data_IF_457314009096
#
_entry.id   IF_457314009096
#
_cell.length_a   1.000
_cell.length_b   1.000
_cell.length_c   1.000
_cell.angle_alpha   90.00
_cell.angle_beta   90.00
_cell.angle_gamma   90.00
#
_symmetry.space_group_name_H-M   'P 1'
#
loop_
_entity.id
_entity.type
_entity.pdbx_description
1 polymer ?
#
# COMPACT_ATOMS: atom_id res chain seq x y z
N UNK A 1 -31.12 -26.77 -33.68
CA UNK A 1 -29.23 -26.41 -33.63
C UNK A 1 -29.24 -24.90 -33.27
N UNK A 2 -28.87 -24.27 -32.67
CA UNK A 2 -28.95 -22.75 -32.03
C UNK A 2 -27.97 -22.60 -31.11
N UNK A 3 -27.14 -21.54 -31.98
CA UNK A 3 -25.91 -21.34 -31.38
C UNK A 3 -25.29 -20.99 -30.15
N UNK A 4 -24.79 -21.78 -29.85
CA UNK A 4 -23.38 -21.96 -28.97
C UNK A 4 -22.03 -21.61 -29.38
N UNK A 5 -21.88 -20.28 -29.90
CA UNK A 5 -20.20 -19.75 -29.91
C UNK A 5 -20.52 -18.12 -29.95
N UNK A 6 -20.28 -17.32 -29.09
CA UNK A 6 -18.97 -16.76 -28.57
C UNK A 6 -18.78 -16.97 -26.85
N UNK A 7 -18.31 -17.54 -25.86
CA UNK A 7 -18.14 -17.74 -24.31
C UNK A 7 -17.15 -18.06 -24.38
N UNK A 8 -16.71 -19.16 -25.45
CA UNK A 8 -15.23 -19.51 -25.80
C UNK A 8 -13.68 -18.78 -25.65
N UNK A 9 -13.49 -17.70 -26.31
CA UNK A 9 -12.92 -16.40 -26.56
C UNK A 9 -12.54 -15.48 -25.68
N UNK A 10 -13.48 -15.38 -24.59
CA UNK A 10 -13.09 -14.22 -23.33
C UNK A 10 -12.90 -15.33 -22.40
N UNK A 11 -13.04 -16.30 -22.27
CA UNK A 11 -12.12 -17.14 -21.21
C UNK A 11 -10.63 -17.35 -21.77
N UNK A 12 -9.54 -16.97 -22.82
CA UNK A 12 -8.47 -17.08 -23.67
C UNK A 12 -8.23 -15.50 -22.99
N UNK A 13 -8.94 -14.40 -22.86
CA UNK A 13 -8.41 -13.15 -22.34
C UNK A 13 -8.33 -12.86 -20.95
N UNK A 14 -9.15 -13.49 -20.47
CA UNK A 14 -9.28 -13.84 -18.62
C UNK A 14 -8.10 -14.21 -18.09
N UNK A 15 -7.16 -15.30 -19.01
CA UNK A 15 -5.78 -15.42 -18.07
C UNK A 15 -5.16 -14.78 -18.31
N UNK A 16 -4.87 -13.40 -18.31
CA UNK A 16 -4.19 -12.20 -18.51
C UNK A 16 -4.17 -11.07 -17.08
N UNK A 17 -5.35 -11.69 -16.04
CA UNK A 17 -5.27 -10.91 -14.61
C UNK A 17 -6.44 -12.45 -14.43
N UNK A 18 -5.71 -13.60 -13.29
CA UNK A 18 -6.58 -13.44 -12.25
C UNK A 18 -6.51 -12.38 -11.88
N UNK A 19 -7.31 -11.34 -11.85
CA UNK A 19 -7.51 -9.95 -10.32
C UNK A 19 -8.36 -11.32 -9.68
N UNK A 20 -8.29 -12.23 -9.02
CA UNK A 20 -8.92 -12.40 -7.83
C UNK A 20 -9.51 -10.99 -7.09
N UNK A 21 -10.69 -11.32 -6.56
CA UNK A 21 -11.20 -10.04 -5.76
C UNK A 21 -9.61 -9.82 -4.59
N UNK A 22 -8.53 -9.25 -5.05
CA UNK A 22 -7.49 -8.89 -3.62
C UNK A 22 -8.03 -7.73 -3.27
N UNK A 23 -7.70 -7.99 -1.99
CA UNK A 23 -8.33 -6.04 -1.48
C UNK A 23 -7.67 -5.23 -2.41
N UNK A 24 -8.69 -4.14 -2.05
CA UNK A 24 -8.13 -2.70 -3.33
C UNK A 24 -7.20 -2.64 -3.02
N UNK A 25 -6.35 -2.09 -4.71
CA UNK A 25 -4.92 -1.84 -4.52
C UNK A 25 -5.06 -0.53 -4.04
N UNK A 26 -3.70 0.01 -2.68
CA UNK A 26 -3.81 1.23 -2.81
C UNK A 26 -3.05 1.75 -3.76
N UNK A 27 -4.02 3.11 -4.72
CA UNK A 27 -3.32 3.69 -5.58
C UNK A 27 -1.52 4.51 -4.90
N UNK A 28 -0.66 4.06 -5.95
CA UNK A 28 0.50 3.99 -5.29
C UNK A 28 1.28 5.16 -5.75
N UNK A 29 2.15 5.50 -4.69
CA UNK A 29 3.20 6.29 -4.91
C UNK A 29 4.08 5.86 -5.73
N UNK A 30 4.92 6.56 -6.21
CA UNK A 30 6.24 6.18 -7.06
C UNK A 30 7.24 5.00 -6.15
N UNK A 31 7.28 3.57 -6.83
CA UNK A 31 8.12 2.52 -6.35
C UNK A 31 9.29 2.96 -5.58
N UNK A 32 9.14 4.08 -4.27
CA UNK A 32 10.56 4.41 -3.62
C UNK A 32 10.92 3.40 -3.26
N UNK A 33 11.82 2.35 -3.84
CA UNK A 33 13.39 1.25 -3.68
C UNK A 33 14.24 1.76 -2.67
N UNK A 34 14.39 3.22 -2.73
CA UNK A 34 14.93 3.94 -1.79
C UNK A 34 14.67 4.75 -0.71
N UNK A 35 15.11 4.23 0.59
CA UNK A 35 14.67 4.59 2.18
C UNK A 35 15.27 6.55 2.09
N UNK A 36 14.03 7.29 2.49
CA UNK A 36 13.78 8.65 2.92
C UNK A 36 14.73 8.50 3.79
N UNK A 37 16.23 8.61 4.16
CA UNK A 37 16.26 9.21 5.41
C UNK A 37 16.37 9.96 5.82
N UNK A 38 16.17 10.74 5.59
CA UNK A 38 14.92 12.12 6.47
C UNK A 38 13.57 12.71 6.42
N UNK A 39 13.03 11.40 6.35
CA UNK A 39 11.74 11.53 6.82
C UNK A 39 11.12 11.61 8.01
N UNK A 40 10.21 12.62 8.67
CA UNK A 40 10.08 13.32 9.85
C UNK A 40 9.02 12.23 10.18
N UNK A 41 8.02 11.68 9.32
CA UNK A 41 7.31 10.92 9.90
C UNK A 41 7.78 9.14 9.21
N UNK A 42 6.94 8.09 10.17
CA UNK A 42 6.88 6.85 9.67
C UNK A 42 5.90 6.15 9.54
N UNK A 43 5.02 5.13 8.52
CA UNK A 43 4.15 4.54 8.60
C UNK A 43 4.15 3.40 9.15
N UNK A 44 3.57 3.60 10.73
CA UNK A 44 4.14 2.26 11.38
C UNK A 44 2.85 0.90 11.41
N UNK A 45 1.67 1.56 10.85
CA UNK A 45 0.68 0.30 10.80
C UNK A 45 -0.91 1.12 9.71
N UNK A 46 -1.23 0.31 9.53
CA UNK A 46 -2.47 0.18 8.24
C UNK A 46 -3.68 -0.70 9.42
N UNK A 47 -4.66 0.07 9.53
CA UNK A 47 -5.85 -0.86 10.34
C UNK A 47 -6.97 -1.02 9.19
N UNK A 48 -7.55 -1.70 9.17
CA UNK A 48 -8.58 -2.24 8.69
C UNK A 48 -10.11 -2.44 9.38
N UNK A 49 -10.62 -1.81 10.22
CA UNK A 49 -11.40 -2.58 11.30
C UNK A 49 -12.42 -3.23 10.92
N UNK A 50 -12.90 -3.19 9.77
CA UNK A 50 -14.27 -4.35 9.13
C UNK A 50 -13.87 -5.65 9.09
N UNK A 51 -12.55 -6.03 8.24
CA UNK A 51 -12.11 -6.84 7.91
C UNK A 51 -11.16 -7.52 9.65
N UNK A 52 -11.12 -6.59 10.17
CA UNK A 52 -9.87 -6.95 11.42
C UNK A 52 -8.74 -7.25 11.02
N UNK A 53 -8.31 -6.29 9.48
CA UNK A 53 -7.04 -6.59 9.27
C UNK A 53 -5.97 -5.59 9.63
N UNK A 54 -5.10 -6.12 9.71
CA UNK A 54 -3.72 -4.55 10.44
C UNK A 54 -2.70 -4.97 9.75
N UNK A 55 -2.10 -4.15 9.17
CA UNK A 55 -0.82 -4.32 8.44
C UNK A 55 0.47 -3.53 9.20
N UNK A 56 1.03 -4.33 10.25
CA UNK A 56 2.32 -3.73 11.04
C UNK A 56 3.80 -3.22 10.54
N UNK A 57 4.59 -2.60 10.01
CA UNK A 57 5.44 -2.24 9.21
C UNK A 57 6.97 -2.25 10.96
N UNK A 58 7.52 -2.77 10.48
CA UNK A 58 8.80 -3.16 11.64
C UNK A 58 9.75 -2.99 10.84
N UNK A 59 10.91 -1.63 11.63
CA UNK A 59 11.85 -1.39 11.01
C UNK A 59 13.07 -1.60 11.80
N UNK A 60 14.17 -1.33 11.20
CA UNK A 60 15.98 -1.40 11.77
C UNK A 60 16.33 0.47 11.57
N UNK A 61 17.05 0.28 12.53
CA UNK A 61 17.40 2.11 12.82
C UNK A 61 16.46 3.54 12.40
N UNK A 62 15.14 2.63 12.82
CA UNK A 62 14.18 3.97 12.78
C UNK A 62 13.16 3.66 11.33
N UNK A 63 14.34 3.94 10.53
CA UNK A 63 14.25 4.89 8.87
C UNK A 63 14.24 3.17 7.69
N UNK A 64 14.73 2.27 8.14
CA UNK A 64 14.82 0.95 7.52
C UNK A 64 13.98 -0.10 7.11
N UNK A 65 12.59 -0.16 6.70
CA UNK A 65 11.91 -0.92 6.63
C UNK A 65 12.14 -3.06 6.55
N UNK A 66 12.49 -3.14 7.38
CA UNK A 66 12.69 -4.56 8.01
C UNK A 66 11.31 -5.96 7.28
N UNK A 67 10.17 -5.31 7.79
CA UNK A 67 9.21 -6.46 7.54
C UNK A 67 8.01 -5.89 7.69
N UNK A 68 6.75 -6.08 7.10
CA UNK A 68 5.37 -6.21 6.84
C UNK A 68 5.08 -7.04 7.52
N UNK A 69 4.06 -7.27 8.26
CA UNK A 69 3.13 -8.35 8.84
C UNK A 69 1.97 -7.90 8.71
N UNK A 70 1.05 -8.72 8.14
CA UNK A 70 -0.71 -8.95 8.02
C UNK A 70 -1.27 -9.36 8.87
N UNK A 71 -2.22 -9.22 9.66
CA UNK A 71 -3.06 -10.04 10.72
C UNK A 71 -3.79 -9.59 10.07
N UNK A 72 -4.87 -11.17 10.76
CA UNK A 72 -6.60 -11.18 10.11
C UNK A 72 -6.79 -11.79 11.54
N UNK A 73 -8.52 -10.72 12.31
CA UNK A 73 -8.70 -11.36 13.35
C UNK A 73 -7.91 -11.83 14.32
N UNK A 74 -6.56 -11.48 14.58
CA UNK A 74 -5.37 -11.56 15.12
C UNK A 74 -4.49 -12.75 15.19
N UNK A 75 -4.93 -12.88 14.02
CA UNK A 75 -3.77 -14.05 13.28
C UNK A 75 -3.25 -13.87 12.23
N UNK A 76 -1.87 -14.15 12.54
CA UNK A 76 -0.70 -13.50 11.23
C UNK A 76 -1.05 -14.45 10.15
N UNK A 77 -1.57 -13.65 9.17
CA UNK A 77 -1.60 -14.41 7.78
C UNK A 77 -0.69 -14.16 6.48
N UNK A 78 0.03 -13.01 6.45
CA UNK A 78 1.35 -13.45 5.81
C UNK A 78 2.63 -12.12 6.52
N UNK A 79 3.88 -12.12 6.13
CA UNK A 79 4.77 -12.15 6.21
C UNK A 79 5.45 -11.18 5.47
N UNK A 80 5.71 -9.98 4.95
CA UNK A 80 6.70 -9.61 4.03
C UNK A 80 8.22 -9.04 4.29
N UNK A 81 9.58 -9.93 4.45
CA UNK A 81 10.48 -9.35 4.57
C UNK A 81 11.66 -8.84 3.77
N UNK A 82 11.66 -7.79 3.95
CA UNK A 82 12.60 -7.14 2.60
C UNK A 82 14.14 -6.60 3.69
N UNK A 83 14.65 -6.73 2.47
CA UNK A 83 16.38 -6.46 2.61
C UNK A 83 17.09 -5.45 1.86
N UNK A 84 17.50 -4.91 2.44
CA UNK A 84 18.13 -3.31 1.74
C UNK A 84 19.54 -3.70 1.57
N UNK A 85 20.29 -3.23 0.55
CA UNK A 85 21.62 -2.56 0.36
C UNK A 85 22.06 -1.20 -0.25
N UNK A 86 22.77 -0.58 0.70
CA UNK A 86 23.14 0.82 0.52
C UNK A 86 21.78 1.48 0.14
N UNK A 87 20.99 1.22 1.01
CA UNK A 87 19.66 1.75 1.15
C UNK A 87 18.55 1.40 -0.42
N UNK A 88 18.38 0.66 -0.86
CA UNK A 88 18.01 0.60 -1.83
C UNK A 88 17.62 -1.43 -1.19
N UNK A 89 16.00 -1.14 -1.78
CA UNK A 89 15.67 -2.49 -1.82
C UNK A 89 15.91 -3.91 -3.11
N UNK A 90 16.54 -4.58 -2.61
CA UNK A 90 17.29 -5.69 -3.19
C UNK A 90 16.90 -7.08 -3.33
N UNK A 91 15.38 -7.22 -2.18
CA UNK A 91 14.78 -8.23 -1.77
C UNK A 91 13.62 -8.17 -1.56
N UNK A 92 12.89 -8.95 -1.91
CA UNK A 92 11.47 -9.08 -0.77
C UNK A 92 11.35 -11.06 -0.71
N UNK A 93 11.10 -11.27 0.15
CA UNK A 93 10.63 -12.42 0.67
C UNK A 93 9.18 -12.91 1.46
N UNK A 94 8.10 -13.32 0.42
CA UNK A 94 6.64 -13.36 1.06
C UNK A 94 6.53 -15.11 1.58
N UNK A 95 5.68 -14.79 2.73
CA UNK A 95 5.90 -15.82 3.95
C UNK A 95 3.91 -16.44 4.19
N UNK A 96 3.39 -17.31 4.31
CA UNK A 96 2.19 -17.69 4.67
C UNK A 96 2.03 -17.17 5.90
N UNK A 97 0.77 -18.12 6.56
CA UNK A 97 0.23 -17.94 8.13
C UNK A 97 1.05 -18.82 8.28
N UNK A 98 1.54 -20.13 7.99
CA UNK A 98 2.35 -21.05 8.58
C UNK A 98 4.09 -20.36 8.55
N UNK A 99 4.29 -19.22 7.89
CA UNK A 99 5.69 -19.05 8.03
C UNK A 99 6.48 -19.75 6.74
N UNK A 100 5.88 -20.10 6.06
CA UNK A 100 6.29 -20.63 4.81
C UNK A 100 6.14 -20.23 3.85
N UNK A 101 8.31 -19.96 3.03
CA UNK A 101 7.86 -18.88 2.06
C UNK A 101 7.75 -19.44 0.81
N UNK A 102 6.90 -19.08 0.53
CA UNK A 102 6.09 -19.06 -1.04
C UNK A 102 6.67 -17.91 -2.35
N UNK A 103 7.22 -17.08 -2.17
CA UNK A 103 8.01 -16.39 -2.90
C UNK A 103 8.60 -15.45 -2.87
N UNK A 104 9.88 -14.93 -3.60
CA UNK A 104 11.00 -14.06 -3.32
C UNK A 104 11.05 -13.35 -4.31
N UNK A 105 11.38 -11.95 -4.88
CA UNK A 105 11.77 -11.49 -5.36
C UNK A 105 12.80 -10.50 -5.17
N UNK A 106 13.57 -10.56 -6.40
CA UNK A 106 14.93 -9.89 -6.54
C UNK A 106 14.81 -8.56 -7.12
N UNK A 107 15.83 -7.47 -6.74
CA UNK A 107 15.66 -5.70 -7.66
C UNK A 107 16.90 -6.18 -7.84
N UNK A 108 17.48 -5.56 -9.43
CA UNK A 108 18.69 -5.61 -9.81
C UNK A 108 18.99 -3.96 -10.36
N UNK A 109 19.68 -3.24 -10.00
CA UNK A 109 20.33 -2.22 -10.33
C UNK A 109 21.15 -1.68 -11.36
N UNK A 110 21.31 -0.96 -12.06
CA UNK A 110 22.38 0.08 -13.08
C UNK A 110 22.77 1.45 -12.55
N UNK A 111 23.77 1.72 -11.90
CA UNK A 111 23.72 2.80 -10.75
C UNK A 111 22.57 2.99 -10.30
N UNK A 112 21.62 4.05 -10.45
CA UNK A 112 20.35 4.30 -9.74
C UNK A 112 19.23 4.02 -10.33
N UNK A 113 19.47 3.27 -11.49
CA UNK A 113 18.21 3.21 -11.94
C UNK A 113 17.74 1.08 -11.72
N UNK A 114 16.88 0.68 -11.32
CA UNK A 114 16.11 -0.39 -11.37
C UNK A 114 16.12 -0.65 -13.04
N UNK A 115 16.38 -1.46 -13.19
CA UNK A 115 16.73 -2.79 -14.55
C UNK A 115 16.42 -3.84 -14.38
N UNK A 116 16.14 -4.66 -13.65
CA UNK A 116 15.40 -6.03 -13.51
C UNK A 116 14.71 -6.13 -11.70
N UNK A 117 13.30 -6.55 -11.88
CA UNK A 117 12.80 -7.16 -11.07
C UNK A 117 12.89 -9.16 -11.48
N UNK A 118 13.10 -10.13 -10.63
CA UNK A 118 13.12 -11.48 -10.56
C UNK A 118 12.02 -12.04 -9.69
N UNK A 119 11.16 -12.86 -10.09
CA UNK A 119 10.02 -13.40 -9.22
C UNK A 119 10.93 -15.19 -8.89
N UNK A 120 10.60 -14.93 -7.85
CA UNK A 120 11.15 -16.96 -7.68
C UNK A 120 10.33 -17.58 -7.20
N UNK A 121 10.14 -19.09 -6.75
CA UNK A 121 9.38 -19.82 -5.66
C UNK A 121 10.11 -19.81 -4.49
N UNK A 122 11.37 -19.69 -4.33
CA UNK A 122 12.65 -19.70 -3.67
C UNK A 122 13.95 -18.37 -3.69
N UNK A 123 14.26 -17.81 -3.08
CA UNK A 123 15.68 -16.71 -2.90
C UNK A 123 16.83 -18.24 -3.62
N UNK A 124 16.86 -19.28 -3.70
CA UNK A 124 18.12 -20.21 -3.79
C UNK A 124 17.07 -20.87 -5.85
N UNK A 125 16.47 -20.28 -5.77
CA UNK A 125 16.07 -20.69 -7.16
C UNK A 125 16.87 -19.92 -8.23
N UNK A 126 17.81 -20.92 -9.24
CA UNK A 126 18.20 -20.70 -10.30
C UNK A 126 17.52 -19.66 -11.43
N UNK A 127 16.23 -20.35 -11.50
CA UNK A 127 15.23 -19.74 -12.56
C UNK A 127 14.14 -19.13 -12.27
N UNK A 128 13.87 -17.55 -12.50
CA UNK A 128 13.18 -17.30 -12.08
C UNK A 128 11.52 -17.47 -12.93
N UNK A 129 10.39 -17.30 -12.59
CA UNK A 129 9.30 -17.79 -12.95
C UNK A 129 8.86 -16.63 -13.48
N UNK A 130 9.22 -15.40 -13.17
CA UNK A 130 9.14 -13.85 -14.17
C UNK A 130 10.14 -13.15 -13.87
N UNK A 131 10.05 -12.45 -14.91
CA UNK A 131 11.11 -11.56 -14.97
C UNK A 131 10.35 -10.19 -15.77
N UNK A 132 10.88 -9.10 -15.01
CA UNK A 132 10.53 -7.96 -15.09
C UNK A 132 11.88 -7.08 -15.57
N UNK A 133 11.58 -6.19 -16.79
CA UNK A 133 12.72 -5.76 -17.35
C UNK A 133 12.72 -4.28 -17.51
N UNK A 134 13.54 -3.13 -17.25
CA UNK A 134 12.64 -1.51 -17.52
C UNK A 134 14.01 -1.15 -18.09
N UNK A 135 13.78 -0.46 -19.36
CA UNK A 135 14.78 -0.08 -20.63
C UNK A 135 14.69 1.45 -20.90
N UNK A 136 16.05 2.14 -20.93
CA UNK A 136 16.08 3.44 -20.24
C UNK A 136 16.83 3.66 -21.44
N UNK A 137 16.27 5.14 -22.17
CA UNK A 137 17.50 6.04 -22.99
C UNK A 137 18.49 6.25 -22.64
N UNK A 138 19.54 6.31 -23.20
CA UNK A 138 20.73 7.42 -23.04
C UNK A 138 20.23 8.43 -22.11
N UNK A 139 20.86 9.01 -20.83
CA UNK A 139 20.61 9.71 -20.01
C UNK A 139 19.07 10.04 -19.61
N UNK A 140 17.99 9.22 -20.02
CA UNK A 140 16.88 9.35 -19.27
C UNK A 140 16.96 8.58 -17.88
N UNK A 141 16.35 9.36 -16.66
CA UNK A 141 16.01 8.21 -15.68
C UNK A 141 14.59 7.71 -15.42
N UNK A 142 13.34 7.89 -16.89
CA UNK A 142 12.33 7.58 -17.38
C UNK A 142 12.87 6.52 -18.12
N UNK A 143 12.15 4.91 -17.73
CA UNK A 143 11.90 4.23 -19.01
C UNK A 143 11.25 3.99 -20.32
N UNK A 144 11.53 3.83 -21.04
CA UNK A 144 10.65 3.77 -22.06
C UNK A 144 10.16 2.46 -22.82
N UNK A 145 10.34 1.41 -22.40
CA UNK A 145 9.80 0.66 -22.49
C UNK A 145 10.14 -0.50 -20.81
N UNK A 146 9.02 -1.29 -20.60
CA UNK A 146 9.34 -2.45 -19.64
C UNK A 146 8.73 -3.72 -19.96
N UNK A 147 9.28 -4.81 -20.13
CA UNK A 147 9.11 -5.80 -20.72
C UNK A 147 8.96 -6.64 -19.63
N UNK A 148 7.66 -7.72 -19.52
CA UNK A 148 7.61 -9.13 -18.78
C UNK A 148 7.69 -10.13 -19.32
N UNK A 149 8.59 -11.40 -19.03
CA UNK A 149 8.86 -12.16 -19.09
C UNK A 149 8.43 -13.57 -18.23
N UNK A 150 7.68 -14.76 -18.64
CA UNK A 150 7.08 -15.51 -17.81
C UNK A 150 7.71 -16.94 -18.29
N UNK A 151 8.07 -17.86 -17.41
CA UNK A 151 9.09 -19.15 -17.47
C UNK A 151 8.34 -20.15 -17.92
N UNK A 152 6.77 -20.18 -18.79
CA UNK A 152 6.05 -21.18 -19.72
C UNK A 152 6.28 -19.91 -21.08
N UNK A 153 6.88 -19.23 -21.27
CA UNK A 153 7.24 -18.21 -22.62
C UNK A 153 6.56 -16.99 -22.70
N UNK A 154 5.39 -16.95 -22.08
CA UNK A 154 4.60 -15.63 -22.47
C UNK A 154 5.73 -14.33 -22.29
N UNK A 155 5.38 -13.54 -23.38
CA UNK A 155 5.83 -12.39 -23.30
C UNK A 155 5.05 -11.02 -23.42
N UNK A 156 5.65 -9.76 -22.41
CA UNK A 156 4.97 -8.78 -22.81
C UNK A 156 5.71 -7.61 -22.93
N UNK A 157 5.22 -6.31 -23.41
CA UNK A 157 5.94 -5.16 -23.73
C UNK A 157 5.38 -3.53 -23.31
N UNK A 158 5.62 -3.37 -22.91
CA UNK A 158 4.94 -1.92 -22.25
C UNK A 158 5.18 -0.61 -22.76
N UNK A 159 4.70 0.41 -24.15
CA UNK A 159 5.95 0.86 -24.71
C UNK A 159 5.48 2.08 -24.24
N UNK A 160 6.22 3.08 -23.34
CA UNK A 160 5.68 4.08 -22.22
C UNK A 160 5.88 5.54 -23.36
N UNK A 161 5.12 6.44 -23.82
CA UNK A 161 4.89 7.61 -24.59
C UNK A 161 4.82 8.96 -23.19
N UNK A 162 5.40 9.68 -23.26
CA UNK A 162 6.06 10.68 -22.45
C UNK A 162 5.15 12.23 -22.52
N UNK A 163 4.15 12.93 -22.21
CA UNK A 163 3.95 14.38 -21.94
C UNK A 163 4.42 15.17 -20.47
N UNK A 164 5.09 16.28 -21.05
CA UNK A 164 5.57 17.25 -20.18
C UNK A 164 5.75 16.10 -18.98
N UNK A 165 7.02 14.69 -18.80
CA UNK A 165 7.58 14.47 -17.83
C UNK A 165 6.68 13.14 -17.45
N UNK A 166 5.17 13.38 -17.68
CA UNK A 166 4.49 11.99 -17.76
C UNK A 166 3.94 11.28 -18.70
N UNK A 167 3.50 9.90 -17.91
CA UNK A 167 3.36 8.64 -19.29
C UNK A 167 1.36 9.52 -19.73
N UNK A 168 1.72 9.75 -20.83
CA UNK A 168 -0.02 10.18 -21.86
C UNK A 168 -0.19 9.10 -22.05
N UNK A 169 0.63 7.84 -22.89
CA UNK A 169 0.45 6.65 -23.35
C UNK A 169 1.38 5.16 -23.09
N UNK A 170 0.81 3.73 -22.87
CA UNK A 170 1.22 3.01 -22.16
C UNK A 170 0.84 2.03 -24.12
N UNK A 171 1.31 1.28 -24.82
CA UNK A 171 1.50 0.49 -26.01
C UNK A 171 1.53 -0.82 -25.18
N UNK A 172 0.87 -1.68 -25.20
CA UNK A 172 0.65 -3.17 -24.54
C UNK A 172 1.17 -3.93 -26.21
N UNK A 173 1.84 -5.07 -26.09
CA UNK A 173 2.31 -5.83 -26.99
C UNK A 173 2.43 -7.26 -26.17
N UNK A 174 1.95 -8.45 -26.67
CA UNK A 174 1.89 -9.79 -26.17
C UNK A 174 1.90 -10.65 -26.86
N UNK A 175 3.06 -11.83 -26.72
CA UNK A 175 3.47 -12.74 -27.06
C UNK A 175 3.06 -13.98 -26.67
N UNK A 176 2.39 -14.82 -27.03
CA UNK A 176 1.40 -15.66 -25.79
C UNK A 176 2.48 -16.85 -25.39
N UNK A 177 3.86 -17.09 -26.47
CA UNK A 177 4.67 -18.24 -26.36
C UNK A 177 5.51 -18.10 -27.54
N UNK A 178 6.98 -18.59 -27.26
CA UNK A 178 7.56 -18.28 -28.01
C UNK A 178 7.96 -18.18 -29.72
N UNK A 179 6.83 -18.90 -30.08
CA UNK A 179 6.36 -19.71 -31.61
C UNK A 179 5.06 -18.62 -32.22
N UNK A 180 4.63 -17.76 -31.20
CA UNK A 180 3.51 -17.11 -31.30
C UNK A 180 4.01 -15.93 -31.56
N UNK A 181 3.15 -15.05 -32.94
CA UNK A 181 3.43 -13.51 -33.17
C UNK A 181 3.38 -12.43 -32.01
N UNK A 182 4.64 -11.37 -31.88
CA UNK A 182 4.06 -10.25 -31.04
C UNK A 182 2.98 -9.49 -31.43
N UNK A 183 1.76 -9.42 -31.11
CA UNK A 183 0.67 -8.43 -31.57
C UNK A 183 0.50 -7.18 -30.25
N UNK A 184 -0.40 -6.01 -30.92
CA UNK A 184 -0.78 -5.25 -30.14
C UNK A 184 -1.95 -5.79 -29.17
N UNK A 185 -2.17 -5.89 -27.94
CA UNK A 185 -3.52 -6.71 -27.32
C UNK A 185 -3.95 -5.46 -26.20
N UNK A 186 -3.49 -4.19 -25.92
CA UNK A 186 -3.78 -3.38 -24.93
C UNK A 186 -3.02 -1.56 -25.46
N UNK A 187 -3.92 -0.80 -24.73
CA UNK A 187 -3.55 0.32 -24.91
C UNK A 187 -3.87 1.38 -23.38
N UNK A 188 -2.96 1.75 -23.10
CA UNK A 188 -3.61 3.02 -22.14
C UNK A 188 -3.46 4.65 -22.37
N UNK A 189 -4.21 5.60 -22.13
CA UNK A 189 -4.18 6.88 -22.53
C UNK A 189 -4.48 7.73 -21.49
N UNK A 190 -3.94 8.54 -20.88
CA UNK A 190 -4.09 9.33 -19.64
C UNK A 190 -4.34 11.18 -20.44
N UNK A 191 -5.05 11.61 -19.41
CA UNK A 191 -5.73 12.72 -19.95
C UNK A 191 -5.29 13.57 -18.62
N UNK A 192 -4.89 14.83 -19.14
CA UNK A 192 -4.64 15.54 -17.89
C UNK A 192 -5.13 16.66 -17.77
N UNK A 193 -5.29 17.90 -16.81
CA UNK A 193 -5.91 18.52 -16.55
C UNK A 193 -5.14 19.92 -16.94
N UNK A 194 -5.55 20.83 -16.56
CA UNK A 194 -4.38 22.27 -16.58
C UNK A 194 -3.60 22.43 -15.48
N UNK A 195 -3.29 21.85 -14.44
CA UNK A 195 -2.55 21.63 -13.70
C UNK A 195 -1.19 20.19 -13.70
N UNK A 196 -1.41 20.03 -14.89
CA UNK A 196 -1.06 18.41 -15.03
C UNK A 196 -1.15 17.46 -14.74
N UNK A 197 -2.69 17.54 -13.28
CA UNK A 197 -2.83 16.14 -12.38
C UNK A 197 -3.40 15.19 -13.69
N UNK A 198 -3.08 14.30 -13.53
CA UNK A 198 -4.28 13.21 -14.23
C UNK A 198 -5.62 12.98 -13.81
N UNK A 199 -6.35 13.14 -15.22
CA UNK A 199 -7.97 13.26 -14.34
C UNK A 199 -8.55 12.20 -14.89
N UNK A 200 -8.23 11.35 -16.12
CA UNK A 200 -8.72 10.05 -16.51
C UNK A 200 -7.54 9.42 -17.05
N UNK A 201 -7.72 7.53 -17.07
CA UNK A 201 -7.20 6.80 -17.69
C UNK A 201 -8.02 5.96 -18.29
N UNK A 202 -8.11 5.65 -19.78
CA UNK A 202 -8.84 4.93 -20.57
C UNK A 202 -7.21 3.82 -21.12
N UNK A 203 -8.14 2.96 -20.27
CA UNK A 203 -7.50 1.19 -20.50
C UNK A 203 -8.26 0.45 -21.39
N UNK A 204 -8.00 0.30 -22.68
CA UNK A 204 -8.73 -0.34 -24.18
C UNK A 204 -7.88 -1.90 -24.10
N UNK A 205 -8.59 -2.87 -24.34
CA UNK A 205 -7.78 -4.01 -25.22
C UNK A 205 -8.26 -3.54 -26.85
N UNK A 206 -7.51 -4.65 -27.46
CA UNK A 206 -7.39 -4.80 -28.93
C UNK A 206 -8.02 -6.23 -29.34
N UNK A 207 -9.34 -6.08 -29.71
CA UNK A 207 -9.95 -7.52 -30.32
C UNK A 207 -9.56 -7.83 -31.87
N UNK A 208 -8.77 -8.63 -32.24
CA UNK A 208 -8.00 -8.85 -33.37
C UNK A 208 -8.86 -9.77 -34.87
N UNK A 209 -10.00 -10.32 -34.07
CA UNK A 209 -10.82 -11.06 -34.86
C UNK A 209 -12.15 -9.82 -35.41
N UNK A 210 -12.21 -8.11 -34.42
CA UNK A 210 -13.34 -7.58 -35.17
C UNK A 210 -12.52 -6.38 -35.25
N UNK A 211 -10.98 -6.60 -35.40
CA UNK A 211 -10.07 -5.27 -35.42
C UNK A 211 -10.19 -4.24 -35.21
N UNK A 212 -10.96 -3.81 -33.66
CA UNK A 212 -11.26 -3.09 -32.75
C UNK A 212 -10.91 -2.82 -31.49
N UNK A 213 -10.61 -1.89 -31.65
CA UNK A 213 -10.50 -1.29 -30.26
C UNK A 213 -11.61 -1.51 -28.98
N UNK A 214 -11.59 -1.98 -27.60
CA UNK A 214 -12.55 -1.71 -27.25
C UNK A 214 -12.31 -1.25 -25.66
N UNK A 215 -13.00 -0.17 -25.32
CA UNK A 215 -12.39 0.39 -24.08
C UNK A 215 -12.85 -0.95 -22.59
N UNK A 216 -12.15 -0.79 -21.81
CA UNK A 216 -12.65 -2.28 -20.98
C UNK A 216 -12.96 -1.28 -19.49
N UNK A 217 -11.73 -0.52 -19.23
CA UNK A 217 -11.57 0.28 -17.58
C UNK A 217 -11.47 2.13 -18.27
N UNK A 218 -12.34 2.62 -17.20
CA UNK A 218 -11.81 3.96 -17.18
C UNK A 218 -11.57 4.47 -15.70
N UNK A 219 -10.67 5.20 -15.92
CA UNK A 219 -10.22 5.58 -14.33
C UNK A 219 -10.34 7.18 -14.12
N UNK A 220 -11.39 7.64 -13.14
CA UNK A 220 -11.60 9.09 -12.95
C UNK A 220 -10.80 9.29 -11.26
N UNK A 221 -9.80 10.24 -11.88
CA UNK A 221 -9.22 10.88 -11.05
C UNK A 221 -9.61 12.57 -10.03
N UNK A 222 -10.26 12.29 -9.20
CA UNK A 222 -10.71 13.42 -8.07
C UNK A 222 -9.92 14.51 -7.63
N UNK A 223 -9.11 15.50 -7.25
CA UNK A 223 -8.25 16.45 -6.57
C UNK A 223 -8.85 17.17 -6.10
N UNK A 224 -7.84 17.65 -4.52
CA UNK A 224 -8.13 18.98 -3.73
C UNK A 224 -7.33 19.94 -4.86
N UNK A 225 -7.64 21.18 -3.73
CA UNK A 225 -6.68 22.06 -4.16
C UNK A 225 -5.77 21.85 -3.58
N UNK A 226 -5.15 21.75 -2.95
CA UNK A 226 -3.49 20.82 -2.55
C UNK A 226 -2.69 19.60 -3.59
N UNK A 227 -3.41 19.50 -4.80
CA UNK A 227 -2.72 18.56 -5.88
C UNK A 227 -3.26 16.73 -5.03
N UNK A 228 -3.63 16.86 -4.22
CA UNK A 228 -4.06 15.15 -3.44
C UNK A 228 -4.94 14.73 -4.73
N UNK A 229 -5.13 13.55 -4.70
CA UNK A 229 -6.06 12.86 -5.29
C UNK A 229 -7.15 12.22 -4.30
N UNK A 230 -8.38 13.04 -4.38
CA UNK A 230 -9.38 12.79 -3.09
C UNK A 230 -10.30 11.69 -3.28
N UNK A 231 -10.36 11.14 -4.71
CA UNK A 231 -11.09 10.28 -4.77
C UNK A 231 -10.50 9.61 -6.25
N UNK A 232 -11.04 8.32 -6.48
CA UNK A 232 -10.20 7.56 -7.45
C UNK A 232 -11.86 6.80 -7.93
N UNK A 233 -12.26 6.91 -8.99
CA UNK A 233 -13.09 5.86 -9.30
C UNK A 233 -12.71 4.57 -10.53
N UNK A 234 -13.62 4.21 -10.61
CA UNK A 234 -13.22 2.41 -12.30
C UNK A 234 -14.58 2.21 -12.35
N UNK A 235 -14.30 2.12 -13.82
CA UNK A 235 -15.77 1.82 -14.76
C UNK A 235 -14.95 0.71 -15.40
N UNK A 236 -16.16 -0.48 -15.46
CA UNK A 236 -15.87 -1.77 -16.35
C UNK A 236 -17.09 -1.78 -17.61
N UNK A 237 -16.63 -1.28 -18.84
CA UNK A 237 -17.51 -1.58 -19.63
C UNK A 237 -18.20 -0.10 -19.28
N UNK A 238 -18.14 0.89 -19.22
CA UNK A 238 -19.00 2.22 -18.16
C UNK A 238 -20.27 2.31 -17.01
N UNK A 239 -19.90 0.64 -17.22
CA UNK A 239 -20.42 0.83 -15.50
C UNK A 239 -19.58 0.71 -14.18
N UNK A 240 -19.85 1.80 -13.19
CA UNK A 240 -18.96 2.02 -12.48
C UNK A 240 -19.11 1.04 -11.54
N UNK A 241 -17.52 0.38 -10.64
CA UNK A 241 -17.57 -0.79 -10.18
C UNK A 241 -17.06 -0.52 -8.67
N UNK A 242 -16.03 0.57 -8.85
CA UNK A 242 -15.22 0.34 -7.67
C UNK A 242 -14.57 2.08 -7.13
N UNK A 243 -15.18 2.48 -6.17
CA UNK A 243 -14.35 4.19 -5.76
C UNK A 243 -13.31 3.85 -4.94
N UNK A 244 -12.69 4.02 -4.63
CA UNK A 244 -11.84 4.95 -3.48
C UNK A 244 -11.55 6.39 -3.41
N UNK A 245 -12.47 7.46 -1.74
CA UNK A 245 -12.08 7.92 -0.95
C UNK A 245 -10.80 8.29 -0.45
N UNK A 246 -10.00 9.81 -0.29
CA UNK A 246 -8.89 9.22 0.26
C UNK A 246 -8.77 10.48 1.06
N UNK A 247 -8.14 10.77 2.41
CA UNK A 247 -8.17 11.30 2.99
C UNK A 247 -6.70 12.14 3.35
N UNK A 248 -6.13 13.65 4.17
CA UNK A 248 -4.60 13.52 4.25
C UNK A 248 -4.69 14.75 4.95
N UNK A 249 -3.52 14.20 5.73
CA UNK A 249 -2.78 15.72 6.76
C UNK A 249 -1.84 16.70 5.50
N UNK A 250 -2.86 17.42 5.29
CA UNK A 250 -2.34 18.67 4.05
C UNK A 250 -1.20 19.31 4.38
N UNK A 251 -1.17 19.35 6.01
CA UNK A 251 0.42 20.29 6.48
C UNK A 251 1.27 19.55 6.79
N UNK A 252 1.47 18.25 6.38
CA UNK A 252 2.64 17.57 6.44
C UNK A 252 2.80 17.08 4.86
N UNK A 253 3.41 17.60 3.75
CA UNK A 253 4.51 16.67 2.52
C UNK A 253 4.53 15.43 2.40
N UNK A 254 4.39 14.70 1.64
CA UNK A 254 4.99 13.39 1.14
C UNK A 254 6.17 13.46 1.19
N UNK A 255 7.23 14.13 0.73
CA UNK A 255 8.78 14.11 0.73
C UNK A 255 9.21 14.42 2.34
N UNK A 256 8.33 14.22 3.83
CA UNK A 256 8.09 14.20 5.11
C UNK A 256 8.21 12.98 5.43
N UNK A 257 7.62 11.87 4.86
CA UNK A 257 6.78 10.67 5.34
C UNK A 257 7.77 9.26 4.42
N UNK A 258 8.12 8.31 5.58
CA UNK A 258 9.07 7.02 4.93
C UNK A 258 7.39 6.45 4.81
N UNK A 259 6.78 6.47 3.85
CA UNK A 259 5.77 5.05 3.35
C UNK A 259 6.73 4.32 2.55
N UNK A 260 7.02 2.96 3.44
CA UNK A 260 7.22 1.87 2.52
C UNK A 260 6.60 1.21 1.60
N UNK A 261 7.15 1.09 0.76
CA UNK A 261 5.65 0.32 -0.16
C UNK A 261 6.72 -0.80 -1.50
N UNK A 262 5.98 -1.94 -1.25
CA UNK A 262 7.07 -2.75 -1.80
C UNK A 262 6.20 -3.86 -2.97
N UNK A 263 5.10 -3.28 -2.89
CA UNK A 263 3.87 -4.24 -3.36
C UNK A 263 4.10 -3.88 -4.84
N UNK A 264 3.53 -5.23 -5.51
CA UNK A 264 3.87 -5.28 -7.08
C UNK A 264 3.25 -4.36 -7.73
N UNK A 265 3.49 -3.42 -8.52
CA UNK A 265 3.24 -2.79 -9.42
C UNK A 265 3.49 -3.17 -11.06
N UNK A 266 2.57 -3.81 -11.60
CA UNK A 266 2.31 -3.53 -12.63
C UNK A 266 1.99 -2.07 -13.44
N UNK A 267 2.62 -0.84 -12.76
CA UNK A 267 2.41 0.04 -13.26
C UNK A 267 3.12 1.13 -12.11
N UNK A 268 4.89 1.04 -12.35
CA UNK A 268 5.40 1.79 -11.63
C UNK A 268 5.38 3.23 -11.84
N UNK A 269 4.38 3.54 -12.52
CA UNK A 269 4.59 4.93 -13.29
C UNK A 269 3.53 5.92 -13.58
N UNK A 270 2.54 5.30 -12.48
CA UNK A 270 1.21 5.78 -12.24
C UNK A 270 1.42 7.15 -11.76
N UNK A 271 0.50 8.11 -12.55
CA UNK A 271 1.27 9.73 -11.91
C UNK A 271 0.87 10.04 -9.87
N UNK A 272 1.94 10.46 -9.48
CA UNK A 272 1.66 10.70 -8.36
C UNK A 272 0.40 11.48 -7.81
N UNK A 273 -0.16 10.61 -7.38
CA UNK A 273 -1.48 10.97 -6.92
C UNK A 273 -1.62 11.52 -5.29
N UNK A 274 -0.51 11.62 -4.80
CA UNK A 274 -0.28 11.71 -3.30
C UNK A 274 0.78 12.72 -3.06
N UNK A 275 0.81 13.94 -2.32
CA UNK A 275 1.28 15.21 -2.08
C UNK A 275 1.30 15.51 -0.98
N UNK A 276 0.60 15.09 -0.10
CA UNK A 276 0.46 15.15 1.24
C UNK A 276 0.33 13.52 2.18
N UNK A 277 0.36 13.66 3.36
CA UNK A 277 0.42 12.46 4.35
C UNK A 277 -0.99 11.69 4.08
N UNK A 278 -1.14 10.19 3.91
CA UNK A 278 -2.23 10.22 3.30
C UNK A 278 -2.64 9.71 5.05
N UNK A 279 -4.18 10.07 5.57
CA UNK A 279 -4.72 9.75 6.75
C UNK A 279 -5.72 8.40 6.89
N UNK A 280 -6.68 8.26 5.62
CA UNK A 280 -7.17 7.59 5.89
C UNK A 280 -7.69 7.32 4.25
N UNK A 281 -8.35 5.96 3.75
CA UNK A 281 -9.20 5.99 2.43
C UNK A 281 -9.96 4.81 2.53
N UNK A 282 -11.15 5.18 2.09
CA UNK A 282 -12.72 4.64 2.47
C UNK A 282 -12.86 3.62 0.81
N UNK A 283 -12.95 2.51 0.91
CA UNK A 283 -12.82 1.80 0.15
C UNK A 283 -14.96 1.03 -0.55
N UNK A 284 -15.22 1.94 -1.67
CA UNK A 284 -16.55 1.00 -2.28
C UNK A 284 -16.49 0.72 -3.39
N UNK A 285 -17.23 -0.76 -2.93
CA UNK A 285 -17.63 -1.55 -4.32
C UNK A 285 -19.62 -1.71 -4.74
N UNK A 286 -19.38 -1.66 -6.05
CA UNK A 286 -21.20 -2.17 -6.64
C UNK A 286 -21.51 -3.74 -7.18
N UNK A 287 -22.30 -3.27 -6.20
CA UNK A 287 -22.71 -5.26 -5.99
C UNK A 287 -23.85 -5.07 -6.47
N UNK A 288 -24.39 -4.44 -7.72
CA UNK A 288 -25.50 -4.01 -9.15
C UNK A 288 -26.64 -3.42 -8.64
N UNK A 289 -26.81 -2.63 -7.11
CA UNK A 289 -27.45 -1.86 -6.32
C UNK A 289 -26.34 -0.30 -6.47
N UNK A 290 -25.90 0.22 -6.84
CA UNK A 290 -24.52 1.00 -6.60
C UNK A 290 -23.76 0.80 -5.64
N UNK A 291 -22.92 2.29 -5.72
CA UNK A 291 -21.64 1.85 -4.63
C UNK A 291 -21.84 1.74 -3.25
N UNK A 292 -21.36 0.53 -2.56
CA UNK A 292 -21.63 0.96 -1.02
C UNK A 292 -20.33 0.80 -0.74
N UNK A 293 -20.31 1.52 0.72
CA UNK A 293 -18.75 1.27 1.40
C UNK A 293 -18.71 0.24 2.19
N UNK A 294 -17.17 -0.42 2.17
CA UNK A 294 -17.26 -1.90 2.20
C UNK A 294 -16.22 -2.10 2.99
N UNK A 295 -14.91 -1.04 3.06
CA UNK A 295 -14.34 -0.80 4.25
C UNK A 295 -13.31 0.27 4.68
N UNK A 296 -12.71 1.07 5.70
CA UNK A 296 -11.85 2.32 5.44
C UNK A 296 -10.43 1.37 5.76
N UNK A 297 -9.74 2.30 5.39
CA UNK A 297 -8.42 1.84 5.73
C UNK A 297 -7.69 3.01 6.58
N UNK A 298 -7.22 3.05 7.82
CA UNK A 298 -6.61 3.98 8.82
C UNK A 298 -5.33 3.54 9.00
N UNK A 299 -4.48 4.75 8.25
CA UNK A 299 -2.91 4.88 8.61
C UNK A 299 -2.02 5.96 9.88
N UNK A 300 -1.33 5.35 10.37
CA UNK A 300 -0.88 5.48 11.51
C UNK A 300 0.70 5.49 11.37
N UNK A 301 1.28 6.93 11.81
CA UNK A 301 2.86 7.49 11.65
C UNK A 301 3.22 7.29 12.87
N UNK A 302 4.26 7.78 13.20
CA UNK A 302 5.02 7.91 14.34
C UNK A 302 6.06 9.25 13.65
N UNK A 303 6.40 10.45 14.38
CA UNK A 303 6.80 11.04 14.59
C UNK A 303 7.88 10.87 14.39
N UNK A 304 9.06 10.69 14.37
CA UNK A 304 10.50 10.51 14.37
C UNK A 304 11.45 11.58 14.92
N UNK A 305 11.31 12.98 14.88
CA UNK A 305 11.78 13.97 14.95
C UNK A 305 11.12 14.56 16.90
N UNK A 306 10.18 14.16 16.78
CA UNK A 306 9.31 14.58 18.17
C UNK A 306 9.41 13.48 19.28
N UNK A 307 9.87 13.61 20.35
CA UNK A 307 10.00 12.77 21.47
C UNK A 307 8.50 12.04 21.79
N UNK A 308 7.83 12.17 20.65
CA UNK A 308 6.25 11.86 21.22
C UNK A 308 5.77 10.91 20.13
N UNK A 309 4.58 9.97 19.87
CA UNK A 309 3.70 9.30 19.29
C UNK A 309 3.19 10.11 19.58
N UNK A 310 2.51 11.29 18.48
CA UNK A 310 1.54 11.84 18.22
C UNK A 310 0.74 10.88 17.21
N UNK A 311 0.16 10.73 17.58
CA UNK A 311 -1.34 9.67 16.93
C UNK A 311 -1.90 11.00 16.66
N UNK A 312 -1.80 11.41 15.37
CA UNK A 312 -2.68 12.21 14.40
C UNK A 312 -3.97 11.62 14.64
N UNK A 313 -4.82 11.68 15.78
CA UNK A 313 -5.81 11.59 15.96
C UNK A 313 -6.85 12.77 15.63
N UNK A 314 -7.74 12.35 14.87
CA UNK A 314 -8.50 12.96 14.72
C UNK A 314 -9.42 13.13 16.21
N UNK A 315 -9.46 14.49 16.80
CA UNK A 315 -10.35 14.78 17.98
C UNK A 315 -11.03 13.90 18.70
N UNK A 316 -10.49 14.30 20.29
CA UNK A 316 -10.90 14.00 21.51
C UNK A 316 -10.65 12.76 21.89
N UNK A 317 -9.74 12.38 22.27
CA UNK A 317 -9.13 12.64 24.04
C UNK A 317 -9.01 12.15 24.94
N UNK A 318 -8.18 10.55 24.61
CA UNK A 318 -7.82 10.16 26.00
C UNK A 318 -6.82 11.04 26.49
N UNK A 319 -6.62 11.54 27.42
CA UNK A 319 -5.47 11.98 28.16
C UNK A 319 -4.97 11.11 29.35
N UNK A 320 -3.44 10.74 29.29
CA UNK A 320 -2.63 10.29 30.36
C UNK A 320 -1.52 10.95 31.14
N UNK A 321 -1.99 11.41 32.20
CA UNK A 321 -1.13 12.01 33.05
C UNK A 321 -0.83 11.92 34.36
N UNK A 322 0.15 12.03 35.48
CA UNK A 322 1.07 12.71 34.84
C UNK A 322 2.24 12.71 33.74
N UNK A 323 2.74 13.27 33.35
CA UNK A 323 4.05 12.46 32.64
C UNK A 323 5.21 13.38 32.93
N UNK A 324 6.21 12.55 33.84
CA UNK A 324 6.76 11.59 34.35
C UNK A 324 5.47 10.97 35.10
N UNK A 325 5.20 9.94 36.14
CA UNK A 325 4.25 9.35 37.14
C UNK A 325 5.15 9.15 38.13
N UNK A 326 5.12 9.15 39.49
CA UNK A 326 5.24 8.38 40.56
C UNK A 326 4.62 7.26 40.88
N UNK A 327 3.59 7.61 41.70
CA UNK A 327 2.67 6.69 42.36
C UNK A 327 1.50 6.26 41.60
N UNK A 328 0.91 6.86 40.27
CA UNK A 328 -0.27 6.72 39.87
C UNK A 328 -0.18 7.25 38.60
N UNK A 329 -1.19 7.06 37.85
CA UNK A 329 -1.22 7.45 36.28
C UNK A 329 -2.62 7.82 36.40
N UNK A 330 -2.97 9.35 35.90
CA UNK A 330 -4.31 9.26 35.54
C UNK A 330 -4.70 9.45 33.93
N UNK A 331 -5.53 8.57 34.11
CA UNK A 331 -6.69 8.65 32.45
C UNK A 331 -8.00 9.07 32.57
N UNK A 332 -8.13 9.87 31.25
CA UNK A 332 -8.94 10.61 30.71
C UNK A 332 -9.45 10.47 29.42
N UNK A 333 -11.04 10.12 28.99
CA UNK A 333 -11.63 9.91 28.26
C UNK A 333 -12.83 9.36 28.28
N UNK A 334 -13.20 8.84 27.05
CA UNK A 334 -14.95 8.74 26.87
C UNK A 334 -15.01 6.94 26.86
N UNK A 335 -15.76 6.64 27.84
CA UNK A 335 -15.94 5.45 27.80
C UNK A 335 -14.68 4.63 28.08
N UNK A 336 -14.07 4.46 28.25
CA UNK A 336 -12.62 3.41 28.89
C UNK A 336 -13.36 2.27 29.40
N UNK A 337 -12.16 1.47 28.50
CA UNK A 337 -12.13 -0.30 28.54
C UNK A 337 -11.24 -0.75 29.57
N UNK A 338 -10.26 -0.25 28.71
CA UNK A 338 -8.56 -1.30 29.63
C UNK A 338 -7.74 -0.10 29.09
N UNK A 339 -6.77 -0.54 29.87
CA UNK A 339 -5.26 0.08 29.84
C UNK A 339 -4.14 -1.28 29.84
N UNK A 340 -3.42 -1.57 29.22
CA UNK A 340 -2.33 -2.14 28.83
C UNK A 340 -0.93 -1.67 29.20
N UNK A 341 0.08 -2.00 30.03
CA UNK A 341 1.28 -0.95 29.96
C UNK A 341 2.29 -2.39 29.82
N UNK A 342 3.00 -1.89 28.97
CA UNK A 342 4.05 -2.92 28.30
C UNK A 342 5.49 -2.02 28.53
N UNK A 343 6.50 -2.68 28.69
CA UNK A 343 7.97 -2.47 28.87
C UNK A 343 8.46 -1.95 27.59
N UNK A 344 9.47 -1.41 27.17
CA UNK A 344 9.88 -1.27 26.40
C UNK A 344 10.66 -2.42 25.24
N UNK A 345 10.50 -3.40 25.73
CA UNK A 345 10.43 -4.70 24.87
C UNK A 345 9.53 -5.30 24.44
N UNK A 346 7.79 -4.91 24.45
CA UNK A 346 6.45 -5.27 24.11
C UNK A 346 6.47 -6.10 25.24
N UNK A 347 7.14 -6.57 26.30
CA UNK A 347 6.06 -7.35 27.00
C UNK A 347 5.05 -6.55 28.06
N UNK A 348 3.80 -7.31 27.81
CA UNK A 348 2.89 -6.87 29.15
C UNK A 348 3.20 -7.19 30.37
N UNK A 349 3.43 -6.10 30.95
CA UNK A 349 3.78 -5.68 32.68
C UNK A 349 2.13 -5.82 33.50
N UNK A 350 1.35 -4.84 32.75
CA UNK A 350 -0.06 -4.83 33.33
C UNK A 350 -1.24 -5.25 32.87
N UNK A 351 -2.10 -5.53 32.66
CA UNK A 351 -3.58 -5.02 32.05
C UNK A 351 -4.72 -4.77 32.86
N UNK A 352 -5.36 -3.80 32.89
CA UNK A 352 -6.60 -3.08 33.87
C UNK A 352 -7.87 -2.75 33.21
N UNK A 353 -8.90 -3.50 33.74
CA UNK A 353 -10.27 -3.29 33.01
C UNK A 353 -10.05 -1.71 33.71
N UNK A 354 -10.95 -1.00 32.98
CA UNK A 354 -11.17 0.19 32.89
C UNK A 354 -12.89 0.94 32.86
N UNK A 355 -13.60 1.81 33.82
CA UNK A 355 -14.89 2.03 33.58
C UNK A 355 -15.56 3.37 33.73
N UNK A 356 -16.13 3.98 32.66
CA UNK A 356 -16.36 5.42 32.82
C UNK A 356 -15.42 6.43 31.77
N UNK A 357 -15.08 7.32 32.57
CA UNK A 357 -14.79 8.40 31.42
C UNK A 357 -13.12 8.57 32.30
N UNK A 358 -13.18 8.20 33.07
CA UNK A 358 -11.66 8.89 34.46
C UNK A 358 -11.62 7.67 35.12
N UNK A 359 -10.47 7.40 34.62
CA UNK A 359 -9.80 5.76 35.87
C UNK A 359 -7.92 6.55 36.20
N UNK A 360 -7.90 6.06 37.93
CA UNK A 360 -6.40 6.44 38.72
C UNK A 360 -6.32 5.08 38.49
N UNK A 361 -5.08 4.89 38.21
CA UNK A 361 -3.90 3.24 38.02
C UNK A 361 -2.80 3.90 39.05
N UNK A 362 -3.17 2.85 40.33
CA UNK A 362 -1.68 2.96 41.44
C UNK A 362 -0.46 2.68 40.13
N UNK A 363 0.84 3.14 40.41
CA UNK A 363 1.87 2.68 39.50
C UNK A 363 3.07 2.42 40.50
N UNK A 364 3.07 2.79 42.08
CA UNK A 364 3.88 2.72 42.67
C UNK A 364 4.68 1.78 42.60
N UNK A 365 4.19 0.60 42.68
CA UNK A 365 4.85 -0.69 42.67
C UNK A 365 5.35 -1.45 41.61
N UNK A 366 5.35 -0.55 40.76
CA UNK A 366 5.59 -0.98 39.21
C UNK A 366 7.82 -0.60 39.12
N UNK A 367 9.00 -1.00 38.47
CA UNK A 367 10.15 -0.84 38.37
C UNK A 367 10.13 0.89 37.86
N UNK A 368 10.39 1.44 38.40
CA UNK A 368 11.30 2.83 37.69
C UNK A 368 11.51 2.21 36.20
N UNK A 369 11.29 3.60 35.68
CA UNK A 369 11.55 3.50 34.01
C UNK A 369 10.56 3.49 32.87
N UNK A 370 10.46 3.36 31.71
CA UNK A 370 9.41 3.46 30.59
C UNK A 370 8.59 2.74 29.91
N UNK A 371 7.34 3.26 30.08
CA UNK A 371 6.57 1.97 29.38
C UNK A 371 5.83 2.55 28.72
N UNK A 372 4.86 1.39 28.02
CA UNK A 372 4.49 2.27 26.86
C UNK A 372 2.86 1.84 27.22
N UNK A 373 1.84 2.93 27.61
CA UNK A 373 0.17 2.42 27.88
C UNK A 373 -0.65 2.72 26.58
N UNK A 374 -0.93 1.48 26.44
CA UNK A 374 -2.24 1.34 25.27
C UNK A 374 -3.62 1.09 26.37
N UNK A 375 -4.67 2.05 25.96
CA UNK A 375 -5.53 2.07 26.48
C UNK A 375 -6.99 2.12 25.34
N UNK A 376 -7.76 1.35 25.41
CA UNK A 376 -8.65 1.22 24.62
C UNK A 376 -10.03 1.73 25.38
N UNK A 377 -10.71 2.34 24.29
CA UNK A 377 -12.36 2.59 24.48
C UNK A 377 -13.24 1.83 24.06
N UNK A 378 -15.19 1.76 24.52
CA UNK A 378 -15.71 1.68 23.96
C UNK A 378 -16.13 1.64 22.56
N UNK A 379 -15.72 2.51 21.73
CA UNK A 379 -15.53 2.92 20.48
C UNK A 379 -14.06 2.08 19.66
N UNK A 380 -13.78 1.16 19.94
CA UNK A 380 -12.46 0.76 19.82
C UNK A 380 -11.50 1.28 19.14
N UNK A 381 -11.80 2.59 20.27
CA UNK A 381 -10.45 3.45 19.91
C UNK A 381 -9.35 3.04 21.09
N UNK A 382 -8.31 2.80 20.65
CA UNK A 382 -7.21 2.44 20.92
C UNK A 382 -5.94 3.93 21.41
N UNK A 383 -5.42 4.36 22.09
CA UNK A 383 -4.34 5.07 21.95
C UNK A 383 -2.75 4.36 22.38
N UNK A 384 -1.91 4.66 22.47
CA UNK A 384 -0.75 3.96 23.11
C UNK A 384 0.21 5.59 23.21
N UNK A 385 0.47 5.63 24.30
CA UNK A 385 1.44 6.53 24.99
C UNK A 385 2.32 6.16 25.60
N UNK A 386 3.97 6.80 25.76
CA UNK A 386 4.91 6.83 26.32
C UNK A 386 4.89 7.58 27.90
N UNK A 387 5.14 6.29 28.98
CA UNK A 387 4.55 6.88 30.05
C UNK A 387 6.26 6.66 30.77
N UNK A 388 6.95 7.68 31.47
CA UNK A 388 7.98 7.32 32.48
C UNK A 388 7.36 7.37 34.06
N UNK A 389 7.89 6.62 34.61
CA UNK A 389 7.90 6.34 36.26
C UNK A 389 9.08 6.51 36.91
N UNK A 390 9.05 7.56 37.61
CA UNK A 390 9.84 8.13 38.52
C UNK A 390 9.83 7.63 39.90
#
# INVERSE_FOLDING_TARGET
>A
MKRLLPFLLLAGLVAVGNVSAQSPRIPQVDVHTRITRNARYRLDKISVPDSRQIFDYFYKEETIPTKIQTTTGGAITSIDSLFYEDDRLVQVRYFDNNLELKQAEKYVYDGSKLVLREFRKSPTDETPIKKVSYHYLCGSDMPFEITTEMSDGYFESHTLNYLNGKIARIDIMTQQNPSAELIETGRMVYEFDANNDAVLLRDSVFLPLQNKWVEMFTHRYTYDNKHNCIRWEQNEFGTLTLANNFEYDTTIPLSSVLFPTHEEFFRPLLPNFMKHMRTKQTYFNNSGEGLSEVCDYNYFYTDMQGNALTDVAVNESIKIYPRPATDFLRIEGSQLLRLSLFDMNGKLIRATELTGDLAIIGVASLPRGTYIAEVTAANSKTIRAKVSLR
#
